data_IF_398497477612
#
_entry.id   IF_398497477612
#
_cell.length_a   1.000
_cell.length_b   1.000
_cell.length_c   1.000
_cell.angle_alpha   90.00
_cell.angle_beta   90.00
_cell.angle_gamma   90.00
#
_symmetry.space_group_name_H-M   'P 1'
#
loop_
_entity.id
_entity.type
_entity.pdbx_description
1 polymer ?
#
# COMPACT_ATOMS: atom_id res chain seq x y z
N UNK A 1 -1.32 30.39 42.12
CA UNK A 1 -2.44 30.59 40.90
C UNK A 1 -1.79 30.06 39.66
N UNK A 2 -2.55 29.23 39.00
CA UNK A 2 -2.98 29.08 37.45
C UNK A 2 -1.66 28.41 36.48
N UNK A 3 -1.58 26.74 37.22
CA UNK A 3 -0.94 25.92 35.93
C UNK A 3 -1.72 25.88 34.69
N UNK A 4 -0.72 26.21 33.62
CA UNK A 4 -1.35 25.94 32.34
C UNK A 4 -1.52 24.63 31.63
N UNK A 5 -2.67 23.89 31.93
CA UNK A 5 -2.29 22.93 31.17
C UNK A 5 -3.25 22.74 29.49
N UNK A 6 -2.28 22.99 28.86
CA UNK A 6 -3.15 22.76 27.03
C UNK A 6 -3.85 21.73 26.92
N UNK A 7 -5.24 21.15 27.26
CA UNK A 7 -5.40 20.12 26.78
C UNK A 7 -6.46 20.87 25.58
N UNK A 8 -5.56 20.28 24.71
CA UNK A 8 -6.22 20.05 23.30
C UNK A 8 -6.19 18.56 22.65
N UNK A 9 -7.35 18.09 23.38
CA UNK A 9 -7.82 16.92 22.89
C UNK A 9 -8.96 17.12 21.35
N UNK A 10 -7.54 17.19 20.51
CA UNK A 10 -8.62 17.62 18.92
C UNK A 10 -8.85 15.81 19.19
N UNK A 11 -9.33 15.23 19.20
CA UNK A 11 -9.72 14.45 17.96
C UNK A 11 -9.10 14.25 16.69
N UNK A 12 -8.06 14.00 16.04
CA UNK A 12 -7.26 14.25 14.93
C UNK A 12 -8.31 13.63 14.36
N UNK A 13 -9.07 14.21 13.02
CA UNK A 13 -9.28 12.96 12.24
C UNK A 13 -8.33 12.54 11.52
N UNK A 14 -7.83 11.72 11.71
CA UNK A 14 -6.23 11.14 11.33
C UNK A 14 -7.07 10.72 10.06
N UNK A 15 -7.30 10.95 8.98
CA UNK A 15 -7.73 10.39 7.51
C UNK A 15 -6.34 9.76 7.08
N UNK A 16 -5.86 8.85 6.74
CA UNK A 16 -4.93 8.30 6.55
C UNK A 16 -4.55 8.74 5.00
N UNK A 17 -3.10 9.41 5.05
CA UNK A 17 -2.98 10.30 3.59
C UNK A 17 -2.94 9.24 2.41
N UNK A 18 -3.69 9.77 1.34
CA UNK A 18 -4.29 9.36 0.19
C UNK A 18 -2.95 8.28 -0.52
N UNK A 19 -1.09 8.68 0.17
CA UNK A 19 -0.38 7.47 -0.02
C UNK A 19 -0.45 6.35 0.48
N UNK A 20 -0.65 6.79 1.81
CA UNK A 20 -1.18 5.24 2.77
C UNK A 20 -1.71 4.53 2.27
N UNK A 21 -3.25 5.06 2.03
CA UNK A 21 -4.27 4.15 1.88
C UNK A 21 -3.88 3.44 0.41
N UNK A 22 -3.21 4.04 -0.41
CA UNK A 22 -2.36 3.20 -1.46
C UNK A 22 -1.67 2.55 -1.54
N UNK A 23 -0.44 2.42 -0.35
CA UNK A 23 0.45 1.39 0.29
C UNK A 23 -0.18 0.49 0.83
N UNK A 24 -0.94 0.78 1.76
CA UNK A 24 -2.08 -0.26 2.32
C UNK A 24 -2.73 -1.09 0.98
N UNK A 25 -3.85 -0.46 -0.15
CA UNK A 25 -4.25 -1.35 -1.04
C UNK A 25 -3.36 -2.36 -1.56
N UNK A 26 -2.06 -1.59 -2.08
CA UNK A 26 -0.95 -2.59 -2.87
C UNK A 26 -0.62 -3.46 -1.97
N UNK A 27 -0.17 -3.24 -0.47
CA UNK A 27 0.71 -4.13 0.46
C UNK A 27 -0.48 -5.33 0.56
N UNK A 28 -2.25 -5.27 0.81
CA UNK A 28 -2.95 -6.09 0.76
C UNK A 28 -2.92 -6.87 -0.33
N UNK A 29 -2.70 -6.49 -1.58
CA UNK A 29 -3.00 -7.36 -2.89
C UNK A 29 -1.69 -7.73 -3.24
N UNK A 30 -0.67 -7.78 -2.50
CA UNK A 30 0.57 -8.55 -2.52
C UNK A 30 0.54 -9.98 -1.50
N UNK A 31 0.14 -9.58 -0.26
CA UNK A 31 0.08 -10.35 0.58
C UNK A 31 -0.89 -11.77 0.32
N UNK A 32 -2.26 -10.87 -0.40
CA UNK A 32 -3.01 -11.93 -1.31
C UNK A 32 -2.52 -13.05 -2.42
N UNK A 33 -1.44 -11.98 -3.57
CA UNK A 33 -0.92 -12.76 -4.33
C UNK A 33 0.62 -13.84 -3.88
N UNK A 34 0.65 -13.47 -2.42
CA UNK A 34 1.61 -14.57 -2.05
C UNK A 34 1.56 -15.63 -1.15
N UNK A 35 0.09 -15.00 -1.14
CA UNK A 35 -0.61 -16.65 -0.07
C UNK A 35 -1.26 -16.87 -1.28
N UNK A 36 -2.01 -16.84 -2.13
CA UNK A 36 -2.55 -17.23 -3.12
C UNK A 36 -2.18 -17.96 -4.09
N UNK A 37 -1.14 -17.32 -4.78
CA UNK A 37 -0.24 -17.60 -5.52
C UNK A 37 -1.04 -17.75 -7.27
N UNK A 38 -2.29 -17.25 -7.47
CA UNK A 38 -3.00 -17.37 -8.70
C UNK A 38 -2.75 -15.81 -9.41
N UNK A 39 -2.88 -16.16 -10.84
CA UNK A 39 -2.83 -15.68 -12.08
C UNK A 39 -3.96 -14.39 -11.73
N UNK A 40 -5.26 -14.28 -11.12
CA UNK A 40 -5.87 -13.74 -10.76
C UNK A 40 -5.41 -12.44 -9.70
N UNK A 41 -5.16 -12.81 -8.67
CA UNK A 41 -4.35 -12.29 -7.42
C UNK A 41 -3.15 -12.02 -7.99
N UNK A 42 -2.45 -12.21 -9.20
CA UNK A 42 -1.39 -11.21 -9.84
C UNK A 42 -1.95 -9.86 -10.50
N UNK A 43 -2.47 -9.77 -11.26
CA UNK A 43 -3.33 -9.43 -12.00
C UNK A 43 -3.84 -8.16 -11.75
N UNK A 44 -4.66 -8.39 -10.05
CA UNK A 44 -5.37 -7.54 -8.99
C UNK A 44 -3.76 -6.29 -8.36
N UNK A 45 -2.80 -7.04 -8.21
CA UNK A 45 -1.96 -6.51 -7.56
C UNK A 45 -1.07 -5.58 -8.60
N UNK A 46 -0.68 -6.11 -9.85
CA UNK A 46 -0.37 -5.13 -11.03
C UNK A 46 -1.55 -4.27 -11.03
N UNK A 47 -2.67 -4.26 -11.68
CA UNK A 47 -3.48 -2.89 -11.62
C UNK A 47 -3.68 -2.04 -10.49
N UNK A 48 -3.37 -2.10 -9.42
CA UNK A 48 -3.38 -1.56 -7.88
C UNK A 48 -1.93 -0.91 -8.31
N UNK A 49 -0.96 -1.37 -8.65
CA UNK A 49 0.49 -0.93 -8.80
C UNK A 49 0.25 -0.02 -9.60
N UNK A 50 -0.08 -0.20 -11.30
CA UNK A 50 -0.20 0.42 -12.12
C UNK A 50 -1.16 1.98 -11.31
N UNK A 51 -2.28 1.65 -11.29
CA UNK A 51 -3.37 2.90 -10.56
C UNK A 51 -1.94 3.81 -9.84
N UNK A 52 -2.18 3.26 -8.97
CA UNK A 52 -1.05 4.04 -7.40
C UNK A 52 0.19 4.54 -8.52
N UNK A 53 0.81 4.41 -9.14
CA UNK A 53 1.63 4.84 -10.00
C UNK A 53 1.60 5.99 -10.77
N UNK A 54 0.63 5.86 -11.37
CA UNK A 54 -0.49 6.99 -12.23
C UNK A 54 -0.70 7.63 -11.76
N UNK A 55 -1.00 7.83 -10.08
CA UNK A 55 -1.28 8.89 -9.13
C UNK A 55 -0.31 9.34 -8.37
N UNK A 56 0.80 8.84 -8.55
CA UNK A 56 2.01 9.47 -8.11
C UNK A 56 1.96 9.10 -6.52
N UNK A 57 1.05 8.06 -6.06
CA UNK A 57 1.06 7.58 -4.47
C UNK A 57 2.41 6.51 -4.05
N UNK A 58 3.33 5.94 -5.17
CA UNK A 58 3.89 5.24 -4.88
C UNK A 58 5.47 5.53 -5.16
N UNK A 59 6.62 5.63 -4.54
CA UNK A 59 7.96 6.06 -4.92
C UNK A 59 8.33 4.87 -5.55
N UNK A 60 9.24 5.23 -6.79
CA UNK A 60 10.43 4.67 -7.68
C UNK A 60 11.14 3.00 -6.96
N UNK A 61 11.17 3.42 -5.98
CA UNK A 61 11.88 2.29 -4.87
C UNK A 61 10.73 1.21 -4.64
N UNK A 62 9.31 1.87 -4.87
CA UNK A 62 7.75 0.88 -4.00
C UNK A 62 8.20 -0.04 -5.70
N UNK A 63 7.97 0.89 -6.59
CA UNK A 63 7.57 -0.06 -7.91
C UNK A 63 8.54 -0.83 -8.37
N UNK A 64 9.67 -0.74 -8.23
CA UNK A 64 10.94 -1.34 -8.86
C UNK A 64 10.87 -2.92 -7.80
N UNK A 65 10.41 -3.15 -6.49
CA UNK A 65 10.26 -3.71 -5.91
C UNK A 65 9.17 -4.74 -6.15
N UNK A 66 8.02 -4.19 -6.62
CA UNK A 66 6.62 -4.80 -7.19
C UNK A 66 6.80 -5.39 -8.38
N UNK A 67 7.99 -4.85 -9.46
CA UNK A 67 8.74 -5.27 -10.81
C UNK A 67 9.09 -6.27 -10.69
N UNK A 68 9.88 -6.40 -9.84
CA UNK A 68 10.90 -7.52 -9.03
C UNK A 68 9.52 -8.91 -8.96
N UNK A 69 8.83 -8.71 -7.96
CA UNK A 69 8.06 -9.80 -7.47
C UNK A 69 7.43 -9.96 -8.11
N UNK A 70 6.48 -9.12 -9.54
CA UNK A 70 5.30 -9.61 -10.55
C UNK A 70 6.70 -10.23 -11.62
N UNK A 71 8.09 -10.04 -11.62
CA UNK A 71 8.76 -10.85 -12.28
C UNK A 71 9.10 -12.42 -11.78
N UNK A 72 9.21 -12.26 -10.79
CA UNK A 72 9.77 -14.08 -9.89
C UNK A 72 7.92 -14.52 -10.92
N UNK A 73 8.59 -15.67 -11.40
CA UNK A 73 7.58 -16.89 -11.56
C UNK A 73 7.06 -17.29 -10.83
N UNK A 74 5.88 -17.34 -9.80
CA UNK A 74 5.15 -17.85 -9.05
C UNK A 74 5.53 -19.71 -8.73
N UNK A 75 6.07 -20.44 -8.27
CA UNK A 75 6.74 -21.70 -8.09
C UNK A 75 5.19 -22.32 -8.07
N UNK A 76 4.44 -22.87 -9.30
CA UNK A 76 3.35 -23.78 -9.27
C UNK A 76 3.06 -24.67 -8.52
N UNK A 77 2.78 -25.05 -7.26
CA UNK A 77 2.67 -26.03 -6.38
C UNK A 77 1.49 -26.97 -7.20
#
# INVERSE_FOLDING_TARGET
MKTKHPSSSDSKASTPSRNLLAIAMVGTALIGYQVHKTPDARDRLKDLASLAQNRGDLTARDLHVLTQILATPSPSN
#
